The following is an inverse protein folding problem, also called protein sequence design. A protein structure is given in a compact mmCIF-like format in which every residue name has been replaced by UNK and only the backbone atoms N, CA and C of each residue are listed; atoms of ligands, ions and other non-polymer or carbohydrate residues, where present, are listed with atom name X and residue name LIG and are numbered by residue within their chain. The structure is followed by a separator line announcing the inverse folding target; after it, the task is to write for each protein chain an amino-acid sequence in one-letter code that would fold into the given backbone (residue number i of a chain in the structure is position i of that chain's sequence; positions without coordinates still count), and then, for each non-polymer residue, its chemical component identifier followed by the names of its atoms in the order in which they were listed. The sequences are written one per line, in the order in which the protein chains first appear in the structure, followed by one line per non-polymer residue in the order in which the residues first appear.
data_IF_112837516262
#
_entry.id   IF_112837516262
#
_cell.length_a   1.000
_cell.length_b   1.000
_cell.length_c   1.000
_cell.angle_alpha   90.00
_cell.angle_beta   90.00
_cell.angle_gamma   90.00
#
_symmetry.space_group_name_H-M   'P 1'
#
loop_
_entity.id
_entity.type
_entity.pdbx_description
1 polymer ?
#
# COMPACT_ATOMS: atom_id res chain seq x y z
N UNK A 1 16.85 -25.91 64.70
CA UNK A 1 16.41 -27.25 65.76
C UNK A 1 15.81 -27.70 64.33
N UNK A 2 17.27 -28.62 64.28
CA UNK A 2 16.64 -30.18 63.20
C UNK A 2 16.55 -31.05 64.29
N UNK A 3 17.01 -32.82 64.42
CA UNK A 3 15.58 -33.02 63.08
C UNK A 3 15.28 -34.86 64.04
N UNK A 4 14.68 -35.48 63.29
CA UNK A 4 15.06 -36.96 63.30
C UNK A 4 13.97 -37.30 62.35
N UNK A 5 13.75 -38.13 60.67
CA UNK A 5 14.33 -39.05 60.56
C UNK A 5 13.21 -40.73 60.66
N UNK A 6 12.62 -41.66 60.17
CA UNK A 6 13.24 -42.17 58.59
C UNK A 6 12.74 -43.61 58.66
N UNK A 7 12.17 -44.08 57.42
CA UNK A 7 12.68 -44.56 56.35
C UNK A 7 11.90 -45.20 55.40
N UNK A 8 12.11 -45.66 54.43
CA UNK A 8 11.61 -46.65 53.01
C UNK A 8 11.66 -47.84 53.52
N UNK A 9 10.86 -48.67 52.33
CA UNK A 9 11.37 -48.98 51.23
C UNK A 9 10.71 -48.97 50.02
N UNK A 10 11.25 -49.28 48.28
CA UNK A 10 11.92 -49.19 47.65
C UNK A 10 11.57 -49.98 46.73
N UNK A 11 12.29 -49.85 45.35
CA UNK A 11 12.62 -50.14 43.98
C UNK A 11 10.99 -50.40 42.60
N UNK A 12 11.28 -49.39 41.96
CA UNK A 12 11.61 -49.76 40.64
C UNK A 12 12.28 -49.09 39.46
N UNK A 13 13.34 -49.18 38.77
CA UNK A 13 14.15 -48.04 38.22
C UNK A 13 14.62 -49.39 37.12
N UNK A 14 13.88 -49.03 35.55
CA UNK A 14 15.04 -49.50 34.52
C UNK A 14 14.49 -49.51 33.58
N UNK A 15 14.47 -48.36 32.38
CA UNK A 15 14.99 -48.34 31.08
C UNK A 15 13.63 -47.16 30.25
N UNK A 16 13.62 -46.43 29.85
CA UNK A 16 13.45 -45.74 28.77
C UNK A 16 14.48 -44.61 28.67
N UNK A 17 15.33 -44.92 28.29
CA UNK A 17 16.56 -43.96 27.22
C UNK A 17 16.82 -44.66 26.17
N UNK A 18 15.78 -44.43 25.45
CA UNK A 18 16.13 -44.87 23.63
C UNK A 18 15.30 -44.27 22.82
N UNK A 19 15.21 -43.05 22.63
CA UNK A 19 13.73 -42.49 22.00
C UNK A 19 14.66 -41.27 21.31
N UNK A 20 16.04 -40.76 21.82
CA UNK A 20 16.58 -39.70 20.98
C UNK A 20 18.23 -40.28 20.49
N UNK A 21 18.01 -41.64 19.52
CA UNK A 21 18.68 -41.67 18.89
C UNK A 21 18.80 -41.94 17.19
N UNK A 22 17.55 -42.02 16.87
CA UNK A 22 17.13 -41.99 15.22
C UNK A 22 16.92 -40.47 14.32
N UNK A 23 17.36 -39.71 14.94
CA UNK A 23 17.03 -38.22 14.13
C UNK A 23 18.94 -37.87 13.73
N UNK A 24 19.78 -38.53 13.83
CA UNK A 24 21.45 -38.35 13.92
C UNK A 24 22.21 -39.53 13.48
N UNK A 25 21.36 -40.04 11.98
CA UNK A 25 22.05 -40.86 11.25
C UNK A 25 22.49 -40.62 9.64
N UNK A 26 21.25 -39.16 9.30
CA UNK A 26 21.19 -39.05 7.82
C UNK A 26 22.27 -37.90 7.43
N UNK A 27 22.65 -37.29 8.35
CA UNK A 27 23.69 -36.17 8.22
C UNK A 27 24.90 -36.30 7.78
N UNK A 28 25.26 -37.33 7.66
CA UNK A 28 26.91 -37.64 7.93
C UNK A 28 27.44 -38.53 6.39
N UNK A 29 26.22 -38.66 6.02
CA UNK A 29 26.76 -39.18 4.19
C UNK A 29 26.45 -38.48 3.22
N UNK A 30 26.45 -36.93 3.03
CA UNK A 30 26.22 -36.08 1.97
C UNK A 30 27.47 -35.18 2.23
N UNK A 31 28.85 -35.00 2.92
CA UNK A 31 30.01 -34.54 3.01
C UNK A 31 31.31 -35.41 2.40
N UNK A 32 31.11 -36.35 1.90
CA UNK A 32 32.01 -36.76 0.84
C UNK A 32 32.06 -36.91 -0.05
N UNK A 33 31.44 -36.57 -1.17
CA UNK A 33 31.58 -36.42 -2.43
C UNK A 33 31.83 -34.62 -3.58
N UNK A 34 32.40 -33.86 -2.98
CA UNK A 34 32.58 -33.08 -3.43
C UNK A 34 34.11 -32.00 -3.27
N UNK A 35 35.05 -32.73 -3.44
CA UNK A 35 36.35 -32.53 -3.32
C UNK A 35 37.00 -33.34 -4.39
N UNK A 36 37.16 -32.92 -5.21
CA UNK A 36 37.89 -33.34 -6.81
C UNK A 36 37.69 -33.23 -8.01
N UNK A 37 38.06 -32.20 -8.13
CA UNK A 37 38.43 -32.24 -9.86
C UNK A 37 38.72 -30.67 -9.65
N UNK A 38 39.93 -30.07 -9.73
CA UNK A 38 40.51 -29.08 -10.63
C UNK A 38 41.27 -29.34 -11.40
N UNK A 39 40.71 -28.41 -12.57
CA UNK A 39 41.99 -28.09 -13.60
C UNK A 39 41.08 -27.40 -14.99
N UNK A 40 41.97 -26.06 -15.18
CA UNK A 40 41.93 -25.25 -16.68
C UNK A 40 40.64 -24.39 -16.74
N UNK A 41 40.63 -23.21 -16.54
CA UNK A 41 39.98 -22.42 -17.59
C UNK A 41 41.14 -21.34 -18.35
N UNK A 42 40.59 -21.47 -19.77
CA UNK A 42 40.70 -19.81 -20.71
C UNK A 42 39.65 -19.94 -21.69
N UNK A 43 39.65 -18.73 -22.31
CA UNK A 43 38.31 -18.77 -23.03
C UNK A 43 38.22 -18.38 -24.32
N UNK A 44 37.13 -18.94 -25.09
CA UNK A 44 36.67 -18.74 -26.20
C UNK A 44 34.74 -18.67 -26.76
N UNK A 45 34.98 -17.84 -26.94
CA UNK A 45 33.64 -17.04 -27.82
C UNK A 45 32.30 -18.22 -28.45
N UNK A 46 31.50 -17.68 -28.12
CA UNK A 46 30.21 -17.89 -29.44
C UNK A 46 30.14 -18.95 -30.10
N UNK A 47 28.76 -19.62 -29.77
CA UNK A 47 27.89 -20.34 -31.14
C UNK A 47 26.19 -20.49 -30.03
N UNK A 48 25.51 -19.62 -30.61
CA UNK A 48 24.03 -20.38 -30.66
C UNK A 48 24.10 -21.57 -31.48
N UNK A 49 23.04 -22.91 -30.81
CA UNK A 49 22.32 -23.65 -31.64
C UNK A 49 21.72 -24.22 -30.50
N UNK A 50 20.19 -24.37 -30.88
CA UNK A 50 18.79 -25.30 -30.45
C UNK A 50 19.54 -26.61 -30.52
N UNK A 51 19.45 -27.57 -29.25
CA UNK A 51 19.00 -28.82 -29.11
C UNK A 51 18.33 -29.93 -28.15
N UNK A 52 16.66 -29.97 -29.07
CA UNK A 52 15.57 -30.48 -27.97
C UNK A 52 15.75 -32.07 -27.36
N UNK A 53 14.99 -32.04 -26.56
CA UNK A 53 14.52 -33.39 -26.10
C UNK A 53 15.33 -34.75 -25.21
N UNK A 54 15.00 -35.01 -24.19
CA UNK A 54 14.32 -35.89 -23.74
C UNK A 54 13.58 -36.57 -22.31
N UNK A 55 12.99 -36.80 -21.90
CA UNK A 55 12.35 -37.73 -21.17
C UNK A 55 12.18 -37.57 -19.43
N UNK A 56 11.56 -37.13 -18.86
CA UNK A 56 11.08 -38.08 -17.66
C UNK A 56 9.36 -37.78 -17.78
N UNK A 57 9.24 -39.08 -18.28
CA UNK A 57 7.40 -39.23 -18.41
C UNK A 57 7.01 -39.95 -16.75
N UNK A 58 5.96 -39.22 -16.13
CA UNK A 58 5.14 -39.82 -15.02
C UNK A 58 3.40 -39.64 -15.99
N UNK A 59 3.35 -40.67 -15.93
CA UNK A 59 1.95 -41.11 -16.40
C UNK A 59 0.61 -40.29 -15.94
N UNK A 60 -0.46 -39.74 -16.53
CA UNK A 60 -1.82 -39.88 -15.87
C UNK A 60 -2.77 -40.15 -17.17
N UNK A 61 -3.76 -40.73 -17.17
CA UNK A 61 -4.94 -41.15 -17.76
C UNK A 61 -5.91 -40.19 -18.45
N UNK A 62 -5.73 -40.21 -20.20
CA UNK A 62 -6.11 -39.46 -20.58
C UNK A 62 -7.81 -39.77 -21.02
N UNK A 63 -8.34 -38.77 -20.66
CA UNK A 63 -9.65 -38.15 -21.79
C UNK A 63 -10.34 -36.96 -21.49
N UNK A 64 -10.26 -35.75 -21.70
CA UNK A 64 -11.25 -35.60 -22.81
C UNK A 64 -10.96 -34.40 -24.06
N UNK A 65 -10.98 -34.93 -24.80
CA UNK A 65 -11.24 -34.18 -26.27
C UNK A 65 -10.48 -32.73 -26.70
N UNK A 66 -9.70 -32.61 -27.50
CA UNK A 66 -9.18 -31.33 -27.70
C UNK A 66 -10.31 -30.69 -28.75
N UNK A 67 -11.03 -29.85 -28.56
CA UNK A 67 -11.51 -28.84 -29.23
C UNK A 67 -10.62 -27.79 -29.21
N UNK A 68 -9.85 -27.47 -30.37
CA UNK A 68 -9.10 -26.03 -30.68
C UNK A 68 -9.95 -25.25 -30.34
N UNK A 69 -9.81 -24.52 -28.92
CA UNK A 69 -10.01 -23.12 -28.45
C UNK A 69 -8.90 -22.12 -28.82
N UNK A 70 -9.06 -21.32 -29.88
CA UNK A 70 -8.37 -19.95 -30.11
C UNK A 70 -8.18 -19.57 -28.73
N UNK A 71 -6.74 -19.20 -28.35
CA UNK A 71 -6.54 -18.65 -27.29
C UNK A 71 -6.69 -17.03 -27.62
N UNK A 72 -7.81 -17.17 -26.72
CA UNK A 72 -8.70 -15.94 -26.49
C UNK A 72 -7.51 -15.11 -26.05
N UNK A 73 -6.60 -13.68 -26.36
CA UNK A 73 -5.68 -13.15 -25.68
C UNK A 73 -6.50 -12.60 -23.93
N UNK A 74 -6.46 -13.15 -23.43
CA UNK A 74 -7.29 -12.99 -21.98
C UNK A 74 -6.26 -11.50 -21.65
N UNK A 75 -6.44 -10.12 -22.29
CA UNK A 75 -6.57 -9.44 -21.59
C UNK A 75 -7.07 -8.86 -20.44
N UNK A 76 -6.57 -9.45 -18.75
CA UNK A 76 -7.96 -8.64 -18.15
C UNK A 76 -8.08 -7.38 -18.28
N UNK A 77 -9.44 -7.43 -18.31
CA UNK A 77 -9.92 -6.10 -18.46
C UNK A 77 -9.41 -5.38 -16.94
N UNK A 78 -8.15 -4.35 -17.12
CA UNK A 78 -7.87 -3.88 -15.97
C UNK A 78 -8.60 -2.32 -15.59
N UNK A 79 -9.98 -2.65 -16.07
CA UNK A 79 -10.22 -1.22 -15.35
C UNK A 79 -11.21 -1.72 -14.10
N UNK A 80 -10.95 -1.93 -12.83
CA UNK A 80 -11.76 -1.92 -11.75
C UNK A 80 -12.83 -1.09 -11.20
N UNK A 81 -12.73 0.48 -12.35
CA UNK A 81 -13.61 1.12 -11.70
C UNK A 81 -15.39 0.93 -12.65
N UNK A 82 -16.04 0.63 -11.87
CA UNK A 82 -17.36 0.25 -12.40
C UNK A 82 -18.20 1.66 -12.38
N UNK A 83 -18.61 2.02 -13.05
CA UNK A 83 -20.00 3.68 -12.74
C UNK A 83 -21.12 2.72 -12.54
N UNK A 84 -21.70 3.44 -11.37
CA UNK A 84 -22.79 3.44 -10.71
C UNK A 84 -24.10 2.99 -11.63
N UNK A 85 -23.73 4.18 -12.86
CA UNK A 85 -24.97 4.31 -13.71
C UNK A 85 -25.37 2.52 -14.36
N UNK A 86 -24.46 1.59 -14.03
CA UNK A 86 -25.19 0.89 -14.41
C UNK A 86 -25.71 -0.09 -14.13
N UNK A 87 -26.15 0.30 -13.20
CA UNK A 87 -27.37 -0.27 -12.37
C UNK A 87 -28.67 0.07 -13.14
N UNK A 88 -29.15 1.16 -13.97
CA UNK A 88 -29.96 1.22 -14.69
C UNK A 88 -30.09 -0.12 -16.13
N UNK A 89 -28.77 -0.58 -16.35
CA UNK A 89 -29.24 -1.83 -16.91
C UNK A 89 -29.91 -3.20 -16.27
N UNK A 90 -30.21 -3.09 -15.22
CA UNK A 90 -30.18 -4.22 -14.40
C UNK A 90 -31.68 -3.45 -13.04
N UNK A 91 -32.53 -2.96 -13.84
CA UNK A 91 -33.65 -2.45 -13.72
C UNK A 91 -34.12 -1.44 -12.11
N UNK A 92 -32.73 -0.36 -12.48
CA UNK A 92 -33.03 0.36 -11.02
C UNK A 92 -33.12 1.63 -12.00
N UNK A 93 -34.19 2.83 -11.24
CA UNK A 93 -34.54 3.87 -11.93
C UNK A 93 -33.41 4.95 -11.48
N UNK A 94 -33.25 5.52 -13.03
CA UNK A 94 -31.98 6.58 -13.18
C UNK A 94 -32.62 7.53 -12.38
N UNK A 95 -33.20 7.88 -11.66
CA UNK A 95 -33.99 8.96 -10.62
C UNK A 95 -33.29 8.26 -8.89
N UNK A 96 -33.21 7.15 -9.05
CA UNK A 96 -32.34 6.70 -7.67
C UNK A 96 -31.51 6.38 -7.66
N UNK A 97 -30.47 5.93 -9.07
CA UNK A 97 -29.28 6.23 -9.14
C UNK A 97 -28.82 8.02 -8.90
N UNK A 98 -29.36 8.48 -9.75
CA UNK A 98 -29.16 10.35 -9.15
C UNK A 98 -28.67 10.20 -7.64
N UNK A 99 -29.46 9.49 -7.36
CA UNK A 99 -29.92 9.80 -5.50
C UNK A 99 -28.42 9.15 -5.06
N UNK A 100 -27.68 8.46 -5.22
CA UNK A 100 -26.83 7.71 -5.20
C UNK A 100 -25.53 8.56 -5.33
N UNK A 101 -25.48 8.76 -6.56
CA UNK A 101 -24.87 10.17 -6.78
C UNK A 101 -24.42 11.37 -5.86
N UNK A 102 -25.59 12.05 -5.57
CA UNK A 102 -25.83 13.05 -5.01
C UNK A 102 -25.63 12.68 -3.62
N UNK A 103 -25.80 11.47 -3.07
CA UNK A 103 -24.49 10.99 -1.53
C UNK A 103 -23.23 10.58 -1.63
N UNK A 104 -23.02 10.69 -2.92
CA UNK A 104 -21.35 10.18 -3.30
C UNK A 104 -21.15 9.09 -3.15
N UNK A 105 -21.72 8.13 -4.14
CA UNK A 105 -22.01 6.80 -4.81
C UNK A 105 -21.64 7.14 -6.30
N UNK A 106 -20.71 7.04 -6.79
CA UNK A 106 -20.40 7.03 -7.99
C UNK A 106 -19.86 5.37 -8.89
N UNK A 107 -19.42 4.15 -7.76
CA UNK A 107 -19.11 2.92 -7.98
C UNK A 107 -20.03 2.26 -7.58
N UNK A 108 -20.62 0.83 -8.40
CA UNK A 108 -20.74 0.04 -8.06
C UNK A 108 -20.08 -1.07 -6.48
N UNK A 109 -18.76 -1.16 -6.95
CA UNK A 109 -18.32 -1.37 -5.70
C UNK A 109 -17.97 -0.20 -4.51
N UNK A 110 -18.08 0.68 -4.47
CA UNK A 110 -18.64 1.71 -3.59
C UNK A 110 -20.14 1.14 -3.08
N UNK A 111 -21.43 1.30 -3.21
CA UNK A 111 -22.33 0.23 -3.43
C UNK A 111 -22.81 -0.94 -2.36
N UNK A 112 -21.53 -1.45 -3.19
CA UNK A 112 -21.35 -2.95 -2.33
C UNK A 112 -21.04 -3.18 -1.38
N UNK A 113 -19.92 -2.04 -0.96
CA UNK A 113 -19.08 -2.10 0.17
C UNK A 113 -19.84 -1.55 1.43
N UNK A 114 -21.21 -0.56 1.03
CA UNK A 114 -22.20 0.38 1.93
C UNK A 114 -22.59 -0.72 2.42
N UNK A 115 -23.02 0.05 4.00
CA UNK A 115 -23.87 -1.10 4.65
C UNK A 115 -25.21 -0.45 4.46
N UNK A 116 -26.01 -1.80 4.34
CA UNK A 116 -27.37 -1.18 4.02
C UNK A 116 -27.90 -0.08 5.06
N UNK A 117 -27.76 -0.46 5.91
CA UNK A 117 -28.10 0.84 7.07
C UNK A 117 -27.83 2.75 6.67
N UNK A 118 -26.49 2.16 6.12
CA UNK A 118 -26.20 3.70 5.88
C UNK A 118 -26.68 3.92 4.29
N UNK A 119 -27.06 2.95 3.28
CA UNK A 119 -27.58 3.26 2.40
C UNK A 119 -28.95 3.83 2.72
N UNK A 120 -29.98 3.29 3.79
CA UNK A 120 -30.94 3.20 4.17
C UNK A 120 -31.29 4.86 4.49
N UNK A 121 -30.33 5.13 4.65
CA UNK A 121 -30.32 7.56 5.38
C UNK A 121 -30.59 7.60 3.88
N UNK A 122 -30.09 7.06 2.92
CA UNK A 122 -30.75 8.25 1.82
C UNK A 122 -32.23 8.32 1.32
N UNK A 123 -32.51 9.68 1.66
CA UNK A 123 -33.99 10.27 1.08
C UNK A 123 -34.37 9.28 0.32
N UNK A 124 -35.48 8.76 0.50
CA UNK A 124 -36.50 7.67 -0.64
C UNK A 124 -35.95 6.79 -0.84
N UNK A 125 -34.85 6.04 -0.28
CA UNK A 125 -34.63 4.60 0.04
C UNK A 125 -34.90 3.64 0.93
N UNK A 126 -36.32 2.80 0.44
CA UNK A 126 -36.84 1.98 1.50
C UNK A 126 -35.74 0.57 1.77
N UNK A 127 -35.99 -0.65 2.44
CA UNK A 127 -35.35 -1.68 2.71
C UNK A 127 -35.19 -2.72 1.46
N UNK A 128 -36.23 -2.75 0.81
CA UNK A 128 -36.71 -3.27 -0.02
C UNK A 128 -35.99 -3.11 -1.54
N UNK A 129 -36.17 -1.40 -1.76
CA UNK A 129 -35.49 -0.61 -2.63
C UNK A 129 -33.44 -1.11 -2.54
N UNK A 130 -32.84 -1.01 -1.23
CA UNK A 130 -31.74 -0.85 -1.15
C UNK A 130 -31.03 -2.49 -1.25
N UNK A 131 -32.05 -3.66 -1.13
CA UNK A 131 -31.88 -5.02 -1.13
C UNK A 131 -31.83 -4.90 -3.05
N UNK A 132 -32.88 -4.44 -3.67
CA UNK A 132 -32.95 -4.25 -5.01
C UNK A 132 -31.65 -3.91 -5.51
N UNK A 133 -30.96 -2.66 -5.21
CA UNK A 133 -30.00 -1.90 -5.66
C UNK A 133 -28.34 -2.98 -5.33
N UNK A 134 -28.66 -3.57 -4.51
CA UNK A 134 -27.58 -4.09 -3.80
C UNK A 134 -27.46 -5.51 -4.89
N UNK A 135 -28.61 -6.33 -4.91
CA UNK A 135 -28.74 -7.45 -6.19
C UNK A 135 -28.23 -6.82 -7.37
N UNK A 136 -28.62 -5.75 -7.97
CA UNK A 136 -28.36 -5.10 -9.37
C UNK A 136 -27.01 -4.98 -9.28
N UNK A 137 -25.95 -4.37 -8.09
CA UNK A 137 -24.84 -3.88 -8.20
C UNK A 137 -24.35 -5.42 -7.93
N UNK A 138 -24.40 -6.59 -7.64
CA UNK A 138 -24.06 -8.33 -7.63
C UNK A 138 -23.78 -8.09 -9.21
N UNK A 139 -24.71 -8.25 -9.75
CA UNK A 139 -25.18 -8.72 -11.55
C UNK A 139 -24.02 -7.69 -12.14
N UNK A 140 -23.51 -6.30 -11.92
CA UNK A 140 -22.62 -5.57 -12.58
C UNK A 140 -21.36 -5.89 -12.44
N UNK A 141 -21.17 -7.06 -10.95
CA UNK A 141 -19.46 -7.24 -11.03
C UNK A 141 -18.96 -7.61 -12.30
N UNK A 142 -17.45 -7.43 -12.15
CA UNK A 142 -16.95 -8.21 -13.35
C UNK A 142 -17.30 -9.64 -13.13
N UNK A 143 -17.36 -10.37 -14.33
CA UNK A 143 -17.45 -11.99 -14.56
C UNK A 143 -16.00 -12.60 -13.65
N UNK A 144 -16.37 -13.54 -12.88
CA UNK A 144 -15.88 -14.31 -11.73
C UNK A 144 -15.18 -13.86 -10.56
N UNK A 145 -15.87 -12.58 -10.47
CA UNK A 145 -16.10 -11.95 -8.61
C UNK A 145 -17.23 -13.09 -7.99
N UNK A 146 -17.15 -13.90 -7.28
CA UNK A 146 -17.96 -14.51 -6.70
C UNK A 146 -17.69 -14.07 -5.31
N UNK A 147 -16.60 -12.72 -5.11
CA UNK A 147 -16.56 -12.43 -3.58
C UNK A 147 -15.66 -13.45 -3.37
N UNK A 148 -14.93 -14.76 -3.84
CA UNK A 148 -13.85 -15.75 -3.47
C UNK A 148 -12.85 -15.78 -4.73
N UNK A 149 -11.64 -15.66 -4.37
CA UNK A 149 -10.69 -15.97 -5.41
C UNK A 149 -9.42 -16.68 -4.72
N UNK A 150 -8.75 -17.34 -5.44
CA UNK A 150 -7.72 -18.50 -4.82
C UNK A 150 -6.41 -17.41 -4.64
N UNK A 151 -5.43 -18.14 -3.98
CA UNK A 151 -3.95 -16.82 -4.03
C UNK A 151 -3.64 -16.35 -5.74
N UNK A 152 -3.38 -17.70 -6.03
CA UNK A 152 -3.08 -17.38 -7.69
C UNK A 152 -3.21 -16.04 -8.29
N UNK A 153 -5.37 -15.98 -8.15
CA UNK A 153 -5.59 -14.86 -8.97
C UNK A 153 -6.03 -13.91 -7.87
N UNK A 154 -5.51 -13.94 -6.98
CA UNK A 154 -5.31 -12.22 -6.42
C UNK A 154 -3.87 -11.99 -6.69
N UNK A 155 -2.99 -13.14 -7.51
CA UNK A 155 -1.24 -12.60 -7.67
C UNK A 155 -2.00 -11.78 -8.67
N UNK A 156 -2.83 -12.53 -9.90
CA UNK A 156 -2.61 -11.95 -11.24
C UNK A 156 -3.47 -10.67 -10.63
N UNK A 157 -4.60 -10.45 -10.24
CA UNK A 157 -5.37 -8.90 -9.76
C UNK A 157 -4.07 -8.28 -9.42
N UNK A 158 -3.27 -8.28 -8.27
CA UNK A 158 -1.78 -7.51 -7.92
C UNK A 158 -1.20 -7.04 -8.69
N UNK A 159 -1.34 -7.82 -9.77
CA UNK A 159 -0.07 -6.86 -11.29
C UNK A 159 -0.53 -5.56 -11.34
N UNK A 160 -1.86 -5.31 -11.21
CA UNK A 160 -2.56 -4.01 -11.63
C UNK A 160 -2.17 -3.15 -10.16
N UNK A 161 -1.66 -3.68 -9.42
CA UNK A 161 -1.20 -2.52 -8.22
C UNK A 161 0.66 -1.72 -8.56
N UNK A 162 0.69 -0.54 -8.39
CA UNK A 162 1.80 -0.06 -8.83
C UNK A 162 2.62 0.97 -8.12
N UNK A 163 3.60 1.59 -8.07
CA UNK A 163 4.40 2.30 -7.02
C UNK A 163 4.72 3.85 -7.38
N UNK A 164 4.54 4.57 -6.14
CA UNK A 164 5.16 5.88 -6.54
C UNK A 164 6.26 6.10 -5.77
N UNK A 165 7.24 6.41 -6.85
CA UNK A 165 9.05 6.54 -5.98
C UNK A 165 8.65 7.81 -5.06
N UNK A 166 9.72 7.59 -4.18
CA UNK A 166 9.59 8.90 -2.96
C UNK A 166 10.92 10.19 -3.67
N UNK A 167 11.57 9.84 -4.74
CA UNK A 167 12.55 10.22 -5.40
C UNK A 167 13.95 10.25 -4.66
N UNK A 168 14.24 9.41 -4.16
CA UNK A 168 15.64 9.04 -3.76
C UNK A 168 15.71 7.57 -3.92
N UNK A 169 16.63 6.82 -4.54
CA UNK A 169 17.04 5.67 -4.91
C UNK A 169 17.30 5.01 -3.71
N UNK A 170 17.95 5.32 -2.74
CA UNK A 170 17.62 4.07 -1.83
C UNK A 170 16.82 4.54 -0.84
N UNK A 171 15.95 5.30 -0.51
CA UNK A 171 14.58 5.08 -0.33
C UNK A 171 13.72 4.18 -0.95
N UNK A 172 13.52 4.14 -1.68
CA UNK A 172 12.87 3.24 -3.31
C UNK A 172 13.48 2.19 -3.12
N UNK A 173 14.78 1.73 -2.51
CA UNK A 173 15.13 0.33 -2.96
C UNK A 173 14.85 -0.09 -1.81
N UNK A 174 14.76 0.52 -0.55
CA UNK A 174 14.01 -0.43 0.99
C UNK A 174 12.56 0.01 0.66
N UNK A 175 11.60 0.36 0.26
CA UNK A 175 10.20 0.59 -0.08
C UNK A 175 9.69 -0.66 -1.33
N UNK A 176 10.50 -1.39 -1.81
CA UNK A 176 10.46 -1.83 -3.48
C UNK A 176 10.25 -1.51 -3.92
N UNK A 177 10.52 0.22 -4.61
CA UNK A 177 10.22 0.98 -5.97
C UNK A 177 9.39 2.32 -5.26
N UNK A 178 8.87 2.02 -3.83
CA UNK A 178 8.47 3.24 -3.51
C UNK A 178 7.28 2.84 -2.74
N UNK A 179 6.22 3.51 -2.32
CA UNK A 179 5.12 3.73 -1.98
C UNK A 179 3.67 3.12 -2.94
N UNK A 180 3.38 1.91 -2.72
CA UNK A 180 2.21 0.98 -3.12
C UNK A 180 0.88 1.20 -3.49
N UNK A 181 0.15 1.50 -4.16
CA UNK A 181 -1.27 1.84 -4.86
C UNK A 181 -1.85 0.70 -4.18
N UNK A 182 -3.61 0.99 -4.04
CA UNK A 182 -4.64 -0.02 -2.89
C UNK A 182 -3.87 0.15 -1.23
N UNK A 183 -3.59 1.14 -0.79
CA UNK A 183 -2.41 0.96 0.38
C UNK A 183 -2.78 1.79 1.10
N UNK A 184 -2.82 1.87 2.31
CA UNK A 184 -2.60 2.88 3.16
C UNK A 184 -1.33 3.31 3.94
N UNK A 185 -0.28 4.68 3.38
CA UNK A 185 0.86 4.52 3.70
C UNK A 185 0.94 5.44 4.60
N UNK A 186 1.44 5.45 6.08
CA UNK A 186 2.10 6.80 6.93
C UNK A 186 3.17 6.84 7.15
N UNK A 187 3.68 8.01 7.27
CA UNK A 187 4.76 8.73 7.57
C UNK A 187 5.07 9.60 8.62
N UNK A 188 5.82 9.08 9.83
CA UNK A 188 5.86 9.66 11.02
C UNK A 188 6.95 10.19 11.19
N UNK A 189 7.26 11.43 12.30
CA UNK A 189 8.28 12.19 12.82
C UNK A 189 7.89 13.38 13.42
N UNK A 190 9.37 13.60 13.69
CA UNK A 190 9.24 15.09 14.61
C UNK A 190 9.04 16.42 13.73
N UNK A 191 8.73 17.82 14.20
CA UNK A 191 8.65 18.64 13.71
C UNK A 191 10.23 19.09 13.48
N UNK A 192 10.06 19.25 11.54
CA UNK A 192 11.35 19.99 11.31
C UNK A 192 12.09 18.44 10.40
N UNK A 193 11.15 17.52 10.48
CA UNK A 193 11.79 16.01 10.14
C UNK A 193 11.08 16.25 8.36
N UNK A 194 10.35 17.04 8.02
CA UNK A 194 10.23 17.89 6.60
C UNK A 194 8.97 16.33 5.73
N UNK A 195 8.10 16.36 6.46
CA UNK A 195 7.02 15.16 6.46
C UNK A 195 6.34 16.17 5.09
N UNK A 196 5.85 17.55 4.99
CA UNK A 196 5.46 18.61 4.02
C UNK A 196 6.19 18.12 2.96
N UNK A 197 7.42 18.40 2.59
CA UNK A 197 8.03 18.31 1.76
C UNK A 197 7.96 17.23 1.16
N UNK A 198 8.28 15.85 1.18
CA UNK A 198 7.58 14.49 0.83
C UNK A 198 6.24 14.77 0.31
N UNK A 199 5.63 15.50 1.07
CA UNK A 199 4.22 15.40 0.22
C UNK A 199 4.24 16.33 -1.02
N UNK A 200 5.25 17.24 -0.85
CA UNK A 200 5.19 18.17 -2.26
C UNK A 200 5.90 17.79 -3.37
N UNK A 201 6.93 16.93 -3.33
CA UNK A 201 7.54 16.30 -3.84
C UNK A 201 6.76 14.87 -4.56
N UNK A 202 6.00 14.17 -3.97
CA UNK A 202 5.13 13.19 -3.97
C UNK A 202 3.67 13.52 -5.10
N UNK A 203 3.54 14.91 -4.92
CA UNK A 203 2.44 15.56 -5.68
C UNK A 203 3.14 15.88 -7.24
N UNK A 204 4.50 15.53 -7.36
CA UNK A 204 5.31 16.20 -8.90
C UNK A 204 5.37 14.41 -9.37
N UNK A 205 6.29 14.17 -8.64
CA UNK A 205 6.13 12.52 -8.63
C UNK A 205 5.46 11.59 -9.16
N UNK A 206 3.91 11.42 -8.68
CA UNK A 206 2.75 10.77 -9.22
C UNK A 206 2.50 11.03 -10.47
N UNK A 207 2.79 12.70 -11.00
CA UNK A 207 2.43 13.02 -12.39
C UNK A 207 3.49 12.53 -13.30
N UNK A 208 4.76 12.15 -13.24
CA UNK A 208 5.81 11.68 -14.11
C UNK A 208 5.38 10.78 -14.81
N UNK A 209 5.86 10.87 -16.08
CA UNK A 209 5.30 9.57 -16.57
C UNK A 209 6.19 8.43 -16.68
N UNK A 210 5.73 7.33 -16.62
CA UNK A 210 6.15 6.42 -17.12
C UNK A 210 7.42 5.79 -18.09
N UNK A 211 7.42 6.78 -18.53
CA UNK A 211 8.18 6.92 -19.76
C UNK A 211 9.00 8.52 -19.90
N UNK A 212 9.40 8.61 -18.82
CA UNK A 212 10.81 9.77 -18.47
C UNK A 212 12.13 9.23 -19.60
N UNK A 213 12.52 8.98 -20.45
CA UNK A 213 13.64 8.78 -21.09
C UNK A 213 13.82 9.60 -22.27
N UNK A 214 13.73 11.16 -22.25
CA UNK A 214 14.02 11.71 -23.53
C UNK A 214 15.36 11.73 -24.56
N UNK A 215 16.10 10.59 -23.92
CA UNK A 215 17.08 10.57 -24.99
C UNK A 215 17.70 9.01 -25.27
N UNK A 216 16.90 8.10 -25.77
CA UNK A 216 17.06 7.07 -26.38
C UNK A 216 15.91 6.42 -27.00
N UNK A 217 16.04 6.03 -28.94
CA UNK A 217 15.68 5.28 -29.71
C UNK A 217 14.58 4.67 -29.41
N UNK A 218 13.52 5.17 -29.80
CA UNK A 218 11.58 4.74 -30.07
C UNK A 218 11.55 3.15 -30.04
N UNK A 219 12.99 2.52 -30.98
CA UNK A 219 12.58 1.13 -31.07
C UNK A 219 12.74 0.20 -30.43
N UNK A 220 12.84 0.39 -29.16
CA UNK A 220 13.20 -0.86 -28.15
C UNK A 220 12.32 -0.36 -26.56
N UNK A 221 11.14 -0.70 -26.82
CA UNK A 221 10.25 -0.16 -25.72
C UNK A 221 10.02 -1.88 -25.15
N UNK A 222 10.59 -2.76 -25.43
CA UNK A 222 10.10 -3.93 -24.69
C UNK A 222 10.48 -4.20 -23.82
N UNK A 223 12.03 -3.95 -23.21
CA UNK A 223 12.52 -4.09 -22.31
C UNK A 223 12.99 -3.48 -21.11
N UNK A 224 13.00 -2.30 -20.75
CA UNK A 224 13.25 -1.52 -19.37
C UNK A 224 12.58 -1.53 -18.60
N UNK A 225 13.00 -2.09 -17.33
CA UNK A 225 12.46 -2.42 -15.81
C UNK A 225 11.66 -1.06 -15.37
N UNK A 226 10.68 -1.44 -15.10
CA UNK A 226 9.62 -0.43 -14.26
C UNK A 226 9.98 0.55 -13.18
N UNK A 227 11.37 1.12 -13.10
CA UNK A 227 12.12 1.51 -12.23
C UNK A 227 12.20 2.86 -12.13
N UNK A 228 11.75 3.54 -13.03
CA UNK A 228 12.12 5.18 -13.24
C UNK A 228 10.99 5.94 -13.72
N UNK A 229 9.84 6.21 -12.89
CA UNK A 229 8.98 6.69 -13.95
C UNK A 229 7.73 6.80 -12.80
N UNK A 230 6.63 8.16 -12.84
CA UNK A 230 5.66 8.26 -11.84
C UNK A 230 4.33 7.28 -12.34
N UNK A 231 3.03 7.44 -11.71
CA UNK A 231 1.83 7.00 -11.64
C UNK A 231 1.47 7.26 -13.03
N UNK A 232 1.34 8.20 -13.72
CA UNK A 232 0.60 9.09 -14.97
C UNK A 232 -0.90 9.71 -14.60
N UNK A 233 -0.91 10.10 -13.08
CA UNK A 233 -2.24 10.03 -12.80
C UNK A 233 -2.31 11.63 -11.79
N UNK A 234 -3.19 12.27 -11.73
CA UNK A 234 -3.49 13.42 -10.76
C UNK A 234 -3.62 13.29 -9.54
N UNK A 235 -3.79 14.13 -8.55
CA UNK A 235 -2.99 14.15 -7.06
C UNK A 235 -4.30 14.88 -6.71
N UNK A 236 -4.67 14.20 -4.95
CA UNK A 236 -5.98 15.29 -4.59
C UNK A 236 -5.07 15.12 -2.83
N UNK A 237 -5.08 16.48 -2.39
CA UNK A 237 -4.26 17.01 -1.27
C UNK A 237 -5.62 16.93 -0.64
N UNK A 238 -5.88 16.72 0.77
CA UNK A 238 -6.89 16.92 1.92
C UNK A 238 -5.28 17.57 2.80
N UNK A 239 -5.37 19.04 2.76
CA UNK A 239 -4.63 19.13 3.67
C UNK A 239 -5.38 20.28 4.96
N UNK A 240 -4.81 19.65 6.55
CA UNK A 240 -4.91 20.41 7.49
C UNK A 240 -4.10 21.23 8.53
N UNK A 241 -2.96 21.66 8.01
CA UNK A 241 -2.03 22.56 8.45
C UNK A 241 -2.03 23.75 8.31
N UNK A 242 -2.17 23.91 6.93
CA UNK A 242 -2.26 24.99 5.90
C UNK A 242 -0.55 25.08 5.02
N UNK A 243 -0.24 24.23 5.05
CA UNK A 243 1.00 24.30 5.22
C UNK A 243 1.44 24.26 3.76
N UNK A 244 0.63 23.66 2.99
CA UNK A 244 0.58 23.06 1.12
C UNK A 244 0.96 24.40 0.80
N UNK A 245 1.85 24.44 -0.24
CA UNK A 245 2.59 25.49 -1.11
C UNK A 245 2.84 25.33 -2.68
N UNK A 246 2.08 25.73 -3.53
CA UNK A 246 1.98 25.22 -4.87
C UNK A 246 3.64 25.90 -5.58
N UNK A 247 3.74 27.12 -5.12
CA UNK A 247 5.31 27.67 -5.26
C UNK A 247 6.53 26.82 -5.20
N UNK A 248 6.43 25.75 -4.08
CA UNK A 248 7.19 24.51 -4.02
C UNK A 248 7.12 23.36 -4.64
N UNK A 249 5.80 23.11 -4.92
CA UNK A 249 5.19 21.80 -5.64
C UNK A 249 5.82 22.85 -7.57
N UNK A 250 5.65 23.90 -8.00
CA UNK A 250 6.29 24.26 -9.14
C UNK A 250 7.33 24.32 -9.07
N UNK A 251 8.41 24.89 -7.78
CA UNK A 251 10.00 24.27 -7.67
C UNK A 251 10.20 23.13 -7.90
N UNK A 252 9.92 22.21 -8.02
CA UNK A 252 9.85 20.79 -7.73
C UNK A 252 9.30 20.47 -9.32
N UNK A 253 8.87 20.44 -9.45
CA UNK A 253 8.13 20.57 -11.18
C UNK A 253 9.20 21.10 -12.19
N UNK A 254 9.66 21.96 -11.96
CA UNK A 254 10.61 23.13 -13.37
C UNK A 254 12.08 21.95 -12.54
N UNK A 255 12.37 21.14 -11.69
CA UNK A 255 13.55 20.40 -11.39
C UNK A 255 13.79 19.37 -12.43
N UNK A 256 12.21 18.63 -12.57
CA UNK A 256 11.85 17.67 -12.91
C UNK A 256 11.36 17.42 -14.54
N UNK A 257 11.75 18.97 -14.77
CA UNK A 257 11.38 19.41 -16.40
C UNK A 257 10.14 19.41 -16.84
N UNK A 258 9.28 19.75 -15.51
CA UNK A 258 7.51 19.36 -16.01
C UNK A 258 7.34 21.07 -16.14
N UNK A 259 6.01 21.28 -16.91
CA UNK A 259 5.60 22.28 -16.91
C UNK A 259 4.51 22.77 -15.40
N UNK A 260 4.89 23.61 -14.93
CA UNK A 260 4.51 23.89 -13.19
C UNK A 260 2.73 24.52 -13.24
N UNK A 261 2.41 24.92 -14.41
CA UNK A 261 1.10 25.40 -14.49
C UNK A 261 0.36 23.98 -14.54
N UNK A 262 0.52 23.31 -15.26
CA UNK A 262 0.32 21.64 -16.17
C UNK A 262 0.27 20.80 -14.61
N UNK A 263 1.18 21.14 -13.82
CA UNK A 263 1.75 19.88 -12.88
C UNK A 263 0.67 20.69 -11.83
N UNK A 264 0.39 22.03 -11.44
CA UNK A 264 -0.76 22.40 -10.22
C UNK A 264 -2.04 22.10 -10.62
N UNK A 265 -2.11 22.64 -11.89
CA UNK A 265 -3.78 21.92 -12.72
C UNK A 265 -4.22 20.87 -12.26
N UNK A 266 -3.22 19.61 -12.16
CA UNK A 266 -3.61 17.99 -12.07
C UNK A 266 -3.51 18.10 -10.48
N UNK A 267 -3.56 18.91 -9.48
CA UNK A 267 -3.42 18.55 -7.87
C UNK A 267 -4.83 19.27 -7.55
N UNK A 268 -5.79 18.37 -7.27
CA UNK A 268 -7.07 18.58 -6.57
C UNK A 268 -6.35 18.65 -5.09
N UNK A 269 -6.81 20.37 -4.52
CA UNK A 269 -6.90 20.75 -3.01
C UNK A 269 -7.90 21.14 -2.51
N UNK A 270 -7.75 20.89 -1.00
CA UNK A 270 -8.59 21.11 0.03
C UNK A 270 -7.97 21.68 1.16
N UNK A 271 -8.42 22.45 1.86
CA UNK A 271 -7.94 22.80 3.16
C UNK A 271 -9.12 22.17 3.93
N UNK A 272 -9.20 21.57 5.00
CA UNK A 272 -10.20 20.87 6.10
C UNK A 272 -9.62 21.85 7.45
N UNK A 273 -10.97 22.71 8.03
CA UNK A 273 -10.67 22.92 8.76
C UNK A 273 -11.35 22.64 10.61
N UNK A 274 -12.01 21.29 10.59
CA UNK A 274 -12.27 20.55 11.15
C UNK A 274 -12.31 18.87 11.00
N UNK A 275 -12.42 18.16 11.73
CA UNK A 275 -12.56 16.65 11.54
C UNK A 275 -13.61 16.49 10.84
N UNK A 276 -14.83 16.78 10.99
CA UNK A 276 -15.79 16.64 10.08
C UNK A 276 -15.72 16.73 8.73
N UNK A 277 -15.24 18.60 8.19
CA UNK A 277 -14.87 19.14 7.16
C UNK A 277 -13.78 17.57 6.29
N UNK A 278 -12.52 17.30 7.14
CA UNK A 278 -11.85 16.87 6.65
C UNK A 278 -12.52 15.33 6.07
N UNK A 279 -13.48 14.71 6.68
CA UNK A 279 -14.13 13.19 6.32
C UNK A 279 -14.72 13.89 5.29
N UNK A 280 -15.61 14.57 5.02
CA UNK A 280 -16.91 15.01 4.12
C UNK A 280 -16.11 15.68 2.47
N UNK A 281 -14.76 16.32 3.07
CA UNK A 281 -13.74 16.66 1.83
C UNK A 281 -13.37 14.93 1.21
N UNK A 282 -13.23 14.21 1.76
CA UNK A 282 -12.63 12.47 1.29
C UNK A 282 -14.04 12.04 0.28
N UNK A 283 -15.34 11.92 1.21
CA UNK A 283 -16.26 11.08 0.58
C UNK A 283 -16.63 12.14 -0.85
N UNK A 284 -16.52 13.36 -0.67
CA UNK A 284 -16.59 14.52 -2.17
C UNK A 284 -15.66 13.83 -3.15
N UNK A 285 -14.80 13.84 -2.59
CA UNK A 285 -13.00 13.45 -3.87
C UNK A 285 -13.83 11.81 -4.63
N UNK A 286 -14.57 11.63 -3.91
CA UNK A 286 -15.60 10.22 -4.58
C UNK A 286 -15.68 9.79 -6.41
N UNK A 287 -16.33 11.13 -6.69
CA UNK A 287 -16.16 11.93 -8.14
C UNK A 287 -15.16 12.41 -8.70
N UNK A 288 -14.36 12.75 -8.54
CA UNK A 288 -12.55 12.77 -9.27
C UNK A 288 -12.03 11.87 -9.24
N UNK A 289 -12.09 10.44 -8.18
CA UNK A 289 -11.23 9.18 -8.32
C UNK A 289 -12.31 8.39 -8.81
N UNK A 290 -13.92 8.38 -9.39
CA UNK A 290 -14.48 7.76 -10.39
C UNK A 290 -14.25 7.85 -11.53
N UNK A 291 -13.58 8.92 -11.51
CA UNK A 291 -12.80 9.00 -13.70
C UNK A 291 -11.52 8.42 -13.60
N UNK A 292 -10.95 7.86 -12.66
CA UNK A 292 -10.14 6.62 -12.69
C UNK A 292 -8.64 7.05 -13.37
N UNK A 293 -8.36 8.79 -13.25
CA UNK A 293 -7.29 9.29 -13.71
C UNK A 293 -6.13 9.99 -12.51
N UNK A 294 -6.65 9.63 -11.15
CA UNK A 294 -6.11 9.80 -10.31
C UNK A 294 -5.00 8.58 -9.47
N UNK A 295 -4.06 9.18 -9.07
CA UNK A 295 -3.04 8.23 -8.32
C UNK A 295 -2.88 7.96 -7.06
N UNK A 296 -2.39 9.43 -6.32
CA UNK A 296 -2.36 9.54 -5.00
C UNK A 296 -2.92 10.77 -4.33
N UNK A 297 -3.73 10.24 -3.57
CA UNK A 297 -4.02 10.89 -2.39
C UNK A 297 -3.45 11.03 -1.11
N UNK A 298 -2.97 12.34 -0.61
CA UNK A 298 -1.83 12.95 0.66
C UNK A 298 -3.29 13.22 1.48
N UNK A 299 -2.78 12.82 2.62
CA UNK A 299 -3.68 13.51 3.96
C UNK A 299 -2.51 14.31 4.74
N UNK A 300 -2.63 15.73 4.90
CA UNK A 300 -1.42 16.47 5.50
C UNK A 300 -1.87 17.04 7.07
N UNK A 301 -1.89 17.07 8.30
CA UNK A 301 -1.86 15.55 8.82
C UNK A 301 -3.37 14.75 9.31
N UNK A 302 -2.86 13.38 8.95
CA UNK A 302 -4.04 12.68 9.45
C UNK A 302 -4.69 13.13 10.80
N UNK A 303 -3.96 13.44 11.69
CA UNK A 303 -4.38 13.65 12.79
C UNK A 303 -4.62 15.27 13.82
N UNK A 304 -3.94 16.56 12.83
CA UNK A 304 -4.13 17.34 13.61
C UNK A 304 -5.52 18.28 13.72
N UNK A 305 -6.53 17.49 13.21
CA UNK A 305 -7.98 18.08 13.67
C UNK A 305 -8.37 17.31 14.78
N UNK A 306 -8.22 16.37 14.08
CA UNK A 306 -8.62 14.80 15.30
C UNK A 306 -8.27 15.15 16.67
N UNK A 307 -6.98 15.46 16.95
CA UNK A 307 -6.73 16.31 17.92
C UNK A 307 -7.10 17.58 18.62
N UNK A 308 -7.28 19.07 17.93
CA UNK A 308 -8.00 19.67 18.62
C UNK A 308 -9.28 19.76 18.75
N UNK A 309 -10.17 19.13 17.83
CA UNK A 309 -11.65 18.64 18.23
C UNK A 309 -11.77 18.14 19.38
N UNK A 310 -11.11 17.20 19.58
CA UNK A 310 -11.65 16.54 20.65
C UNK A 310 -10.54 15.80 21.66
N UNK A 311 -10.92 16.86 23.15
CA UNK A 311 -9.81 16.93 24.15
C UNK A 311 -10.02 16.28 25.20
N UNK A 312 -8.80 15.89 26.22
CA UNK A 312 -8.93 15.34 27.53
C UNK A 312 -9.07 13.48 26.83
N UNK A 313 -9.28 13.10 27.99
CA UNK A 313 -9.58 11.41 27.84
C UNK A 313 -10.85 11.32 28.11
N UNK A 314 -11.58 12.36 28.59
CA UNK A 314 -13.18 11.92 28.14
C UNK A 314 -14.24 11.91 26.88
N UNK A 315 -13.18 12.20 25.90
CA UNK A 315 -13.40 12.44 24.06
C UNK A 315 -12.65 11.23 23.57
N UNK A 316 -11.92 10.54 24.51
CA UNK A 316 -10.75 9.93 23.35
C UNK A 316 -11.67 8.50 22.42
N UNK A 317 -12.58 8.06 23.50
CA UNK A 317 -13.59 7.08 22.72
C UNK A 317 -14.41 7.48 21.57
N UNK A 318 -14.82 8.86 21.41
CA UNK A 318 -15.06 9.21 20.53
C UNK A 318 -14.78 9.32 18.88
N UNK A 319 -13.25 9.97 19.21
CA UNK A 319 -12.52 10.56 18.60
C UNK A 319 -11.71 9.36 17.92
N UNK A 320 -11.52 8.08 18.51
CA UNK A 320 -11.01 6.89 18.27
C UNK A 320 -11.89 6.30 16.91
N UNK A 321 -13.63 6.39 17.13
CA UNK A 321 -14.28 5.99 16.28
C UNK A 321 -14.29 6.57 15.45
N UNK A 322 -14.69 7.77 15.44
CA UNK A 322 -14.50 8.73 14.49
C UNK A 322 -13.56 8.35 13.19
N UNK A 323 -12.31 8.52 14.08
CA UNK A 323 -10.56 8.15 13.27
C UNK A 323 -10.82 6.81 12.75
N UNK A 324 -11.43 5.86 13.24
CA UNK A 324 -11.43 4.70 12.36
C UNK A 324 -12.28 4.32 11.13
N UNK A 325 -13.69 5.20 11.42
CA UNK A 325 -14.59 5.34 10.68
C UNK A 325 -14.21 6.29 9.11
N UNK A 326 -13.00 7.45 9.39
CA UNK A 326 -11.84 8.06 8.10
C UNK A 326 -11.12 7.33 7.35
N UNK A 327 -10.39 6.12 8.37
CA UNK A 327 -9.20 5.45 8.16
C UNK A 327 -9.89 4.25 7.32
N UNK A 328 -10.82 3.65 8.06
CA UNK A 328 -11.64 2.63 6.83
C UNK A 328 -11.85 3.29 5.59
N UNK A 329 -12.63 4.43 5.77
CA UNK A 329 -13.15 5.59 4.18
C UNK A 329 -11.82 5.36 3.53
N UNK A 330 -10.54 5.60 3.90
CA UNK A 330 -9.48 5.85 2.86
C UNK A 330 -9.23 4.60 2.82
N UNK A 331 -9.10 3.53 2.99
CA UNK A 331 -8.42 2.32 2.93
C UNK A 331 -9.93 1.66 1.61
N UNK A 332 -11.03 1.62 1.68
CA UNK A 332 -11.89 1.41 0.94
C UNK A 332 -11.21 2.61 -0.51
N UNK A 333 -11.07 3.77 -0.37
CA UNK A 333 -10.90 4.52 -1.46
C UNK A 333 -9.30 4.22 -2.28
N UNK A 334 -8.91 3.68 -1.36
CA UNK A 334 -7.11 2.63 -1.41
C UNK A 334 -7.78 1.90 -2.90
N UNK A 335 -8.80 0.81 -2.59
CA UNK A 335 -8.97 -0.40 -2.87
C UNK A 335 -9.42 0.06 -4.41
N UNK A 336 -10.85 0.80 -4.19
CA UNK A 336 -11.26 0.66 -5.19
C UNK A 336 -11.31 1.21 -6.40
N UNK A 337 -10.13 2.90 -6.03
CA UNK A 337 -9.73 3.53 -7.02
C UNK A 337 -8.65 2.84 -7.30
N UNK A 338 -8.03 2.03 -6.82
CA UNK A 338 -6.59 1.50 -7.35
C UNK A 338 -5.89 2.69 -7.03
N UNK A 339 -5.58 3.75 -5.48
CA UNK A 339 -5.03 4.89 -5.37
C UNK A 339 -3.95 4.45 -4.63
N UNK A 340 -2.56 5.33 -4.18
CA UNK A 340 -1.67 5.25 -2.99
C UNK A 340 -2.33 6.61 -2.11
N UNK A 341 -3.00 5.81 -1.02
CA UNK A 341 -3.49 6.75 0.09
C UNK A 341 -1.64 7.16 1.34
N UNK A 342 -1.39 8.55 0.93
CA UNK A 342 -0.11 8.84 1.68
C UNK A 342 -0.76 9.85 2.57
N UNK A 343 -0.46 9.24 4.00
CA UNK A 343 -0.80 10.40 5.17
C UNK A 343 0.61 10.97 6.26
N UNK A 344 0.49 11.77 6.45
CA UNK A 344 1.06 12.51 7.22
C UNK A 344 0.93 12.44 8.48
N UNK A 345 2.13 12.40 9.99
CA UNK A 345 1.41 11.95 11.26
C UNK A 345 2.57 12.89 12.19
N UNK A 346 2.21 13.61 12.91
CA UNK A 346 2.47 13.71 14.42
C UNK A 346 3.52 12.63 15.47
N UNK A 347 4.52 13.20 16.26
CA UNK A 347 4.84 12.22 17.66
C UNK A 347 4.51 13.01 18.52
N UNK A 348 4.64 12.45 19.68
CA UNK A 348 4.04 13.08 20.71
C UNK A 348 5.45 12.17 21.63
N UNK A 349 6.02 12.57 22.68
CA UNK A 349 6.64 12.92 24.22
C UNK A 349 5.77 11.46 24.75
N UNK A 350 7.15 10.69 25.25
CA UNK A 350 5.71 10.01 26.39
C UNK A 350 6.29 10.30 27.42
N UNK A 351 6.27 11.41 28.65
CA UNK A 351 6.83 11.44 29.93
C UNK A 351 6.61 10.47 31.07
N UNK A 352 5.81 8.79 30.88
CA UNK A 352 5.89 8.48 31.73
C UNK A 352 6.71 6.87 31.20
N UNK A 353 7.44 7.25 30.00
CA UNK A 353 8.53 6.07 29.96
C UNK A 353 9.54 6.53 30.72
N UNK A 354 10.32 5.44 31.77
CA UNK A 354 10.86 5.04 32.18
C UNK A 354 12.55 4.96 31.28
N UNK A 355 13.39 5.87 31.60
CA UNK A 355 14.58 5.99 30.37
C UNK A 355 15.44 4.25 29.65
N UNK A 356 14.91 3.51 31.06
CA UNK A 356 14.98 2.19 30.53
C UNK A 356 14.54 1.02 29.17
N UNK A 357 12.84 1.50 29.39
CA UNK A 357 12.25 1.08 28.57
C UNK A 357 11.33 1.81 27.49
N UNK A 358 11.84 3.49 27.14
CA UNK A 358 11.92 4.47 25.86
C UNK A 358 12.47 3.27 25.43
N UNK A 359 12.14 3.02 23.99
CA UNK A 359 12.64 2.64 22.52
C UNK A 359 13.73 3.83 22.56
N UNK A 360 14.80 3.17 21.63
CA UNK A 360 15.87 4.44 21.44
C UNK A 360 15.68 5.85 20.97
N UNK A 361 14.01 6.25 20.61
CA UNK A 361 13.99 7.50 20.35
C UNK A 361 13.00 7.92 21.13
N UNK A 362 12.41 7.12 22.08
CA UNK A 362 11.68 7.75 23.33
C UNK A 362 10.02 8.32 23.09
N UNK A 363 9.66 8.46 22.08
CA UNK A 363 8.63 8.98 21.26
C UNK A 363 7.40 8.04 20.59
N UNK A 364 6.53 8.12 20.51
CA UNK A 364 5.47 7.18 19.87
C UNK A 364 4.52 8.29 18.54
N UNK A 365 4.09 7.73 17.84
CA UNK A 365 3.43 8.54 17.04
C UNK A 365 1.74 8.37 17.46
N UNK A 366 1.33 9.66 17.61
CA UNK A 366 0.10 10.07 17.91
C UNK A 366 -0.95 9.10 17.00
N UNK A 367 -2.55 8.90 17.42
CA UNK A 367 -3.17 8.39 17.32
C UNK A 367 -3.50 6.35 17.63
N UNK A 368 -2.63 6.01 18.58
CA UNK A 368 -2.69 4.88 19.08
C UNK A 368 -3.02 3.71 18.19
N UNK A 369 -3.32 2.27 18.43
CA UNK A 369 -3.70 1.34 17.86
C UNK A 369 -4.68 1.38 16.52
N UNK A 370 -5.35 2.21 16.62
CA UNK A 370 -6.53 2.39 15.67
C UNK A 370 -5.57 2.67 14.16
N UNK A 371 -5.08 3.68 14.59
CA UNK A 371 -3.86 4.50 13.27
C UNK A 371 -3.02 3.26 13.20
N UNK A 372 -2.52 2.51 14.05
CA UNK A 372 -1.40 1.65 13.45
C UNK A 372 -1.70 0.35 12.72
N UNK A 373 -3.42 0.12 13.38
CA UNK A 373 -3.38 -1.27 12.20
C UNK A 373 -4.24 -0.94 10.85
N UNK A 374 -4.73 0.35 10.64
CA UNK A 374 -5.12 1.30 9.53
C UNK A 374 -3.76 0.96 8.51
N UNK A 375 -2.99 1.36 8.95
CA UNK A 375 -1.86 1.70 7.99
C UNK A 375 -1.06 0.38 7.38
N UNK A 376 -0.64 0.35 6.20
CA UNK A 376 0.02 -1.08 6.10
C UNK A 376 1.34 -0.47 6.18
N UNK A 377 1.96 0.25 5.31
CA UNK A 377 3.26 0.47 5.87
C UNK A 377 3.38 2.10 6.26
N UNK A 378 4.36 1.95 7.43
CA UNK A 378 4.53 3.13 8.24
C UNK A 378 5.85 3.56 8.27
N UNK A 379 6.37 4.50 8.26
CA UNK A 379 7.75 5.07 8.30
C UNK A 379 8.03 6.14 9.26
N UNK A 380 9.07 6.03 10.22
CA UNK A 380 9.67 7.51 11.11
C UNK A 380 10.92 7.67 9.99
N UNK A 381 10.33 9.32 10.14
CA UNK A 381 11.54 10.07 9.83
C UNK A 381 12.16 10.62 10.83
N UNK A 382 13.55 10.58 10.98
CA UNK A 382 14.44 11.36 11.76
C UNK A 382 15.42 12.41 11.04
N UNK A 383 15.94 13.08 12.44
CA UNK A 383 16.81 14.00 11.89
C UNK A 383 18.34 13.26 11.12
N UNK A 384 19.07 13.49 10.52
CA UNK A 384 20.58 12.59 9.93
C UNK A 384 21.57 13.77 10.36
N UNK A 385 22.47 13.37 9.77
CA UNK A 385 23.80 14.71 10.05
C UNK A 385 23.82 15.15 9.10
N UNK A 386 24.10 16.91 9.88
CA UNK A 386 23.95 17.97 8.44
C UNK A 386 22.39 17.75 7.90
N UNK A 387 22.49 18.30 6.64
CA UNK A 387 21.04 18.30 5.79
C UNK A 387 20.58 16.86 5.27
N UNK A 388 21.15 15.75 6.22
CA UNK A 388 20.66 14.36 5.85
C UNK A 388 19.51 14.07 6.60
N UNK A 389 18.48 13.69 6.21
CA UNK A 389 17.43 12.69 6.65
C UNK A 389 17.41 11.72 7.04
N UNK A 390 16.59 10.61 7.61
CA UNK A 390 16.97 8.53 7.55
C UNK A 390 15.68 8.71 7.79
N UNK A 391 14.89 7.66 6.90
CA UNK A 391 13.61 7.07 6.64
C UNK A 391 13.67 5.82 7.41
N UNK A 392 12.83 5.43 8.61
CA UNK A 392 12.67 3.64 8.73
C UNK A 392 11.54 3.29 8.72
N UNK A 393 11.43 2.36 7.49
CA UNK A 393 10.72 1.06 7.80
C UNK A 393 10.46 0.63 9.41
N UNK A 394 9.32 0.85 10.06
CA UNK A 394 8.67 0.64 11.42
C UNK A 394 7.48 -1.01 11.15
N UNK A 395 6.86 -0.52 9.78
CA UNK A 395 5.70 -1.48 9.82
C UNK A 395 5.36 -1.63 8.30
N UNK A 396 5.50 -3.30 8.04
CA UNK A 396 4.95 -3.00 6.27
C UNK A 396 5.00 -4.76 6.09
N UNK A 397 4.00 -5.21 5.61
CA UNK A 397 3.66 -6.40 5.04
C UNK A 397 4.32 -6.73 3.99
N UNK A 398 5.35 -6.49 3.47
CA UNK A 398 6.42 -6.79 2.21
C UNK A 398 7.61 -6.42 2.40
N UNK A 399 8.11 -5.40 2.85
CA UNK A 399 9.31 -5.09 3.03
C UNK A 399 9.55 -5.37 4.40
N UNK A 400 11.29 -5.68 4.77
CA UNK A 400 11.61 -5.96 5.98
C UNK A 400 12.18 -4.29 6.98
N UNK A 401 12.34 -4.69 8.09
CA UNK A 401 12.83 -3.12 8.71
C UNK A 401 14.13 -2.74 8.03
N UNK A 402 14.20 -1.79 7.84
CA UNK A 402 15.41 -0.91 7.06
C UNK A 402 15.14 0.62 7.25
N UNK A 403 16.29 0.93 6.65
CA UNK A 403 16.73 2.25 6.89
C UNK A 403 17.37 2.87 5.74
N UNK A 404 17.36 4.14 4.98
CA UNK A 404 17.49 4.70 4.08
C UNK A 404 18.03 6.45 4.35
N UNK A 405 18.97 6.56 3.82
CA UNK A 405 19.31 8.44 4.37
C UNK A 405 18.86 9.23 2.95
N UNK A 406 18.48 10.60 3.24
CA UNK A 406 18.23 11.17 1.76
C UNK A 406 17.91 12.21 2.37
N UNK A 407 18.33 13.27 0.99
CA UNK A 407 18.49 14.83 1.65
C UNK A 407 17.15 15.38 0.89
N UNK A 408 17.06 16.91 0.97
CA UNK A 408 16.34 17.84 0.47
C UNK A 408 16.64 18.90 -0.03
N UNK A 409 16.30 19.13 -1.37
CA UNK A 409 16.78 19.79 -2.55
C UNK A 409 16.01 20.90 -3.17
N UNK A 410 16.13 21.34 -4.08
CA UNK A 410 15.47 22.11 -4.80
C UNK A 410 14.30 21.70 -5.74
N UNK A 411 14.83 19.93 -6.01
CA UNK A 411 14.25 18.78 -6.66
C UNK A 411 13.25 18.36 -5.97
N UNK A 412 13.22 18.43 -4.39
CA UNK A 412 12.14 17.88 -3.36
C UNK A 412 13.33 16.81 -2.63
N UNK A 413 12.82 15.55 -2.39
CA UNK A 413 13.34 14.31 -1.43
C UNK A 413 14.52 13.71 -2.82
N UNK A 414 15.60 13.78 -2.69
CA UNK A 414 16.52 13.37 -3.20
C UNK A 414 18.01 12.68 -2.41
N UNK A 415 18.40 11.92 -3.15
CA UNK A 415 20.01 11.07 -2.60
C UNK A 415 20.93 12.05 -2.10
N UNK A 416 21.32 11.70 -1.37
CA UNK A 416 22.63 12.40 -0.27
C UNK A 416 23.57 12.92 -1.08
N UNK A 417 24.15 11.74 -2.50
CA UNK A 417 24.96 12.34 -3.24
C UNK A 417 24.65 13.87 -4.57
N UNK A 418 23.19 13.84 -4.10
CA UNK A 418 22.82 15.39 -5.04
C UNK A 418 22.66 16.87 -3.86
N UNK A 419 23.20 15.96 -3.19
CA UNK A 419 22.89 17.36 -1.40
C UNK A 419 23.72 18.63 -2.10
#
# INVERSE_FOLDING_TARGET
MEPTKSFLPGSLLLSFSTAIAFTLSFVSAASSLLQRVSVHYLPSQHLYQSFTSSALLFNMPASVATSEQEEDDYQPVLHFIVDVDQLTNHGINASDVSKLKASSYYTIGQVMNAHSKVLKTIKGYSEQKVEKVKEAARKCQPHGFTGMMTAQELLIRRKSCFRIPTGSKQWDSILGGGFESRSVNEVYGEYRCRKTQLSHTMCVIAQVSIYLDQQLDRSDISQKPKSEGGAEGKVAVINTEGTFRPERVAQVAEYHQMDPETVNENILYVRALNSEHQHDSLIQMAESFATGEYRLLIVDSILNLFRSDYQGRGELNERQQRLGIHLRKLAEFAEEFNITVFMTNQVQSDPGASALFAGADGRKPVGGHVLAHASATRVLLRKGRGEERVAKIMDSPDCPEAEATYVITTGGINDPDKA
#
